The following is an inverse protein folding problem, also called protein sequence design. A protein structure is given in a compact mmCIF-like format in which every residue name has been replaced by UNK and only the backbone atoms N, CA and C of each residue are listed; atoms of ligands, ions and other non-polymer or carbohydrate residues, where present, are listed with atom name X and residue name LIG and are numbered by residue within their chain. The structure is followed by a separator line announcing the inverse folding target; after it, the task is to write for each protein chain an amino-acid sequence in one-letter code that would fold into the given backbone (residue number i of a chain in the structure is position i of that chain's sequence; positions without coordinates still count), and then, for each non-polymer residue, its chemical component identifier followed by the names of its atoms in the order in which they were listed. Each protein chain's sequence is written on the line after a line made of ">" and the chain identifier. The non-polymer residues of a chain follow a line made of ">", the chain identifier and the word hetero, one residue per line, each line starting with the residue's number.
data_IF_178425413106
#
_entry.id   IF_178425413106
#
_cell.length_a   1.000
_cell.length_b   1.000
_cell.length_c   1.000
_cell.angle_alpha   90.00
_cell.angle_beta   90.00
_cell.angle_gamma   90.00
#
_symmetry.space_group_name_H-M   'P 1'
#
loop_
_entity.id
_entity.type
_entity.pdbx_description
1 polymer ?
#
# COMPACT_ATOMS: atom_id res chain seq x y z
N UNK A 1 22.25 -26.37 63.37
CA UNK A 1 22.24 -27.22 61.82
C UNK A 1 20.71 -27.15 61.18
N UNK A 2 19.73 -26.43 60.70
CA UNK A 2 19.82 -25.64 58.98
C UNK A 2 19.14 -24.52 59.35
N UNK A 3 20.17 -23.36 58.91
CA UNK A 3 19.55 -22.11 58.85
C UNK A 3 18.83 -22.26 57.11
N UNK A 4 17.64 -21.47 57.05
CA UNK A 4 17.23 -20.60 55.50
C UNK A 4 16.20 -20.92 55.16
N UNK A 5 14.78 -20.39 55.65
CA UNK A 5 13.55 -19.35 54.66
C UNK A 5 13.03 -18.99 55.14
N UNK A 6 13.47 -17.70 54.92
CA UNK A 6 13.35 -16.09 54.97
C UNK A 6 13.82 -15.24 54.12
N UNK A 7 14.40 -15.87 52.67
CA UNK A 7 14.70 -14.16 51.87
C UNK A 7 14.44 -15.13 50.36
N UNK A 8 12.90 -15.32 50.35
CA UNK A 8 12.56 -15.73 48.70
C UNK A 8 11.20 -14.74 49.19
N UNK A 9 10.29 -13.86 50.14
CA UNK A 9 8.95 -13.27 50.00
C UNK A 9 9.55 -11.70 49.42
N UNK A 10 10.43 -11.67 49.28
CA UNK A 10 10.87 -9.82 48.96
C UNK A 10 11.09 -9.59 47.62
N UNK A 11 11.08 -10.41 46.75
CA UNK A 11 11.55 -10.68 45.28
C UNK A 11 10.60 -10.78 44.25
N UNK A 12 9.51 -10.90 44.94
CA UNK A 12 8.37 -11.44 43.93
C UNK A 12 7.23 -10.27 43.27
N UNK A 13 7.74 -8.91 44.26
CA UNK A 13 6.69 -8.06 44.74
C UNK A 13 7.27 -6.68 43.45
N UNK A 14 8.78 -7.16 43.00
CA UNK A 14 8.94 -5.92 42.32
C UNK A 14 9.26 -6.56 40.64
N UNK A 15 9.22 -7.45 40.51
CA UNK A 15 9.36 -8.16 38.99
C UNK A 15 7.61 -8.08 38.72
N UNK A 16 6.43 -7.61 38.87
CA UNK A 16 5.18 -7.45 38.25
C UNK A 16 5.12 -6.30 37.93
N UNK A 17 5.50 -5.11 38.89
CA UNK A 17 5.49 -3.42 38.34
C UNK A 17 6.18 -3.15 37.13
N UNK A 18 7.55 -3.93 36.74
CA UNK A 18 8.21 -3.63 35.22
C UNK A 18 7.45 -4.09 34.20
N UNK A 19 6.44 -4.69 34.00
CA UNK A 19 5.53 -5.24 32.99
C UNK A 19 4.80 -4.61 33.17
N UNK A 20 4.10 -3.91 33.60
CA UNK A 20 3.23 -2.81 33.61
C UNK A 20 3.47 -1.38 32.59
N UNK A 21 4.83 -1.05 32.39
CA UNK A 21 5.57 0.20 32.22
C UNK A 21 5.69 -0.17 30.80
N UNK A 22 5.96 -1.59 30.18
CA UNK A 22 6.38 -1.59 28.84
C UNK A 22 4.95 -1.94 27.89
N UNK A 23 4.04 -1.92 28.41
CA UNK A 23 2.53 -2.00 27.60
C UNK A 23 2.07 -0.62 27.49
N UNK A 24 2.22 -0.04 27.81
CA UNK A 24 2.32 1.64 27.42
C UNK A 24 3.23 2.34 26.61
N UNK A 25 3.88 1.93 25.49
CA UNK A 25 4.74 2.14 24.52
C UNK A 25 3.33 2.88 23.64
N UNK A 26 3.26 4.08 23.33
CA UNK A 26 2.17 4.95 22.05
C UNK A 26 2.35 3.72 21.12
N UNK A 27 1.68 3.67 20.36
CA UNK A 27 1.24 3.21 19.15
C UNK A 27 1.97 3.86 18.26
N UNK A 28 2.49 4.03 17.24
CA UNK A 28 2.72 5.02 16.01
C UNK A 28 1.40 5.15 15.48
N UNK A 29 1.36 6.52 15.47
CA UNK A 29 -0.03 7.13 14.75
C UNK A 29 0.25 6.40 13.20
N UNK A 30 -1.47 6.27 12.64
CA UNK A 30 -1.61 6.18 11.11
C UNK A 30 -0.57 7.01 10.32
N UNK A 31 0.23 6.53 9.50
CA UNK A 31 0.52 7.40 8.26
C UNK A 31 -0.82 8.38 7.77
N UNK A 32 -0.76 9.46 7.32
CA UNK A 32 -2.00 10.55 6.65
C UNK A 32 -1.94 9.74 5.11
N UNK A 33 -2.85 9.77 4.75
CA UNK A 33 -3.30 9.45 3.24
C UNK A 33 -2.55 9.89 2.46
N UNK A 34 -2.38 9.23 1.29
CA UNK A 34 -1.62 10.04 0.07
C UNK A 34 -2.30 11.01 -0.11
N UNK A 35 -1.82 12.25 -1.13
CA UNK A 35 -2.64 13.17 -1.46
C UNK A 35 -3.50 12.60 -2.91
N UNK A 36 -4.69 13.36 -3.21
CA UNK A 36 -5.40 13.33 -4.40
C UNK A 36 -4.46 13.34 -5.41
N UNK A 37 -4.84 12.67 -6.65
CA UNK A 37 -4.15 12.45 -7.90
C UNK A 37 -4.43 13.76 -8.67
N UNK A 38 -3.46 15.02 -9.49
CA UNK A 38 -3.68 15.86 -9.94
C UNK A 38 -4.37 15.18 -11.50
N UNK A 39 -5.53 15.76 -11.59
CA UNK A 39 -6.19 15.98 -12.68
C UNK A 39 -5.08 16.53 -13.78
N UNK A 40 -6.04 15.77 -15.24
CA UNK A 40 -5.43 16.19 -16.67
C UNK A 40 -5.83 17.12 -16.78
N UNK A 41 -5.06 18.30 -16.93
CA UNK A 41 -5.61 19.76 -17.85
C UNK A 41 -6.05 19.48 -19.06
N UNK A 42 -7.02 20.54 -19.58
CA UNK A 42 -7.47 20.71 -20.83
C UNK A 42 -6.62 21.28 -21.91
N UNK A 43 -6.65 21.29 -23.06
CA UNK A 43 -6.12 22.50 -23.91
C UNK A 43 -4.36 21.96 -23.67
N UNK A 44 -3.70 21.00 -23.29
CA UNK A 44 -2.58 21.04 -22.87
C UNK A 44 -2.07 19.37 -23.97
N UNK A 45 -0.76 19.36 -24.34
CA UNK A 45 -0.71 17.89 -24.77
C UNK A 45 -0.87 16.84 -23.83
N UNK A 46 -1.62 15.94 -24.67
CA UNK A 46 -1.59 14.54 -23.94
C UNK A 46 -0.46 13.95 -23.38
N UNK A 47 -0.67 13.76 -22.24
CA UNK A 47 0.87 12.63 -21.74
C UNK A 47 0.92 11.28 -22.43
N UNK A 48 2.30 11.36 -23.22
CA UNK A 48 2.35 9.71 -24.10
C UNK A 48 2.78 8.58 -23.52
N UNK A 49 2.21 7.57 -23.75
CA UNK A 49 2.34 6.36 -22.98
C UNK A 49 2.39 5.55 -24.36
N UNK A 50 2.78 4.27 -23.55
CA UNK A 50 2.82 2.69 -24.41
C UNK A 50 2.27 1.69 -23.56
N UNK A 51 1.17 0.95 -24.32
CA UNK A 51 0.41 -0.02 -23.59
C UNK A 51 0.91 -1.52 -25.15
N UNK A 52 0.26 -2.56 -23.97
CA UNK A 52 0.28 -3.51 -24.40
C UNK A 52 -0.97 -4.02 -25.33
N UNK A 53 -0.96 -4.31 -26.75
CA UNK A 53 -2.28 -4.24 -27.61
C UNK A 53 -2.56 -5.25 -27.43
N UNK A 54 -4.04 -5.24 -27.40
CA UNK A 54 -4.96 -6.50 -27.03
C UNK A 54 -6.00 -6.58 -27.90
N UNK A 55 -6.41 -7.61 -28.73
CA UNK A 55 -7.49 -7.82 -29.65
C UNK A 55 -8.30 -9.18 -28.88
N UNK A 56 -9.44 -9.95 -29.77
CA UNK A 56 -9.81 -10.50 -29.37
C UNK A 56 -9.04 -11.94 -29.72
N UNK A 57 -8.08 -11.64 -30.57
CA UNK A 57 -6.94 -13.13 -30.87
C UNK A 57 -6.10 -13.20 -29.56
N UNK A 58 -5.92 -11.82 -28.41
CA UNK A 58 -5.11 -12.13 -27.41
C UNK A 58 -3.91 -10.70 -27.55
N UNK A 59 -3.03 -10.49 -26.82
CA UNK A 59 -2.12 -9.76 -26.87
C UNK A 59 -1.16 -9.68 -27.88
N UNK A 60 -1.02 -9.23 -28.62
CA UNK A 60 -0.26 -8.72 -30.17
C UNK A 60 1.26 -8.63 -29.34
N UNK A 61 2.08 -8.87 -30.84
CA UNK A 61 3.58 -8.46 -30.27
C UNK A 61 3.76 -6.86 -30.51
N UNK A 62 3.15 -5.97 -30.87
CA UNK A 62 3.94 -5.07 -31.09
C UNK A 62 2.79 -3.92 -30.07
N UNK A 63 3.39 -3.48 -29.52
CA UNK A 63 2.90 -2.63 -28.20
C UNK A 63 2.12 -0.98 -29.59
N UNK A 64 0.33 -0.22 -28.17
CA UNK A 64 0.30 0.98 -28.55
C UNK A 64 0.70 2.11 -28.26
N UNK A 65 1.52 2.93 -29.18
CA UNK A 65 2.03 4.03 -28.43
C UNK A 65 1.05 5.04 -28.70
N UNK A 66 0.59 6.34 -27.63
CA UNK A 66 -0.78 7.27 -27.81
C UNK A 66 0.14 8.35 -29.30
N UNK A 67 1.17 8.66 -29.11
CA UNK A 67 1.68 8.94 -30.50
C UNK A 67 1.40 8.70 -31.71
N UNK A 68 1.37 7.65 -31.61
CA UNK A 68 0.93 6.75 -33.48
C UNK A 68 -0.32 6.95 -33.83
N UNK A 69 -0.52 7.69 -32.52
CA UNK A 69 -2.66 7.61 -33.19
C UNK A 69 -2.73 9.41 -33.14
N UNK A 70 -1.80 10.30 -33.81
CA UNK A 70 -1.93 11.44 -33.91
C UNK A 70 -2.87 11.39 -35.08
N UNK A 71 -3.51 13.20 -35.56
CA UNK A 71 -4.44 13.32 -36.32
C UNK A 71 -5.76 12.51 -36.20
N UNK A 72 -5.97 11.78 -35.32
CA UNK A 72 -7.19 11.00 -34.80
C UNK A 72 -8.43 11.77 -33.90
N UNK A 73 -9.13 11.29 -33.55
CA UNK A 73 -9.95 11.69 -32.83
C UNK A 73 -9.89 10.75 -31.59
N UNK A 74 -9.57 10.52 -30.26
CA UNK A 74 -8.98 9.25 -29.33
C UNK A 74 -9.72 9.59 -28.37
N UNK A 75 -11.06 8.42 -27.75
CA UNK A 75 -11.23 8.50 -26.68
C UNK A 75 -10.22 7.01 -25.96
N UNK A 76 -10.60 7.83 -24.34
CA UNK A 76 -10.03 6.61 -23.62
C UNK A 76 -10.03 6.35 -22.18
N UNK A 77 -10.83 5.32 -21.78
CA UNK A 77 -11.51 5.33 -21.02
C UNK A 77 -10.47 4.15 -20.14
N UNK A 78 -10.62 4.10 -18.99
CA UNK A 78 -10.16 2.96 -17.75
C UNK A 78 -11.33 2.06 -17.08
N UNK A 79 -11.21 1.16 -17.16
CA UNK A 79 -12.41 0.58 -16.57
C UNK A 79 -11.57 -0.53 -15.29
N UNK A 80 -12.17 -0.65 -14.10
CA UNK A 80 -11.59 -1.90 -13.18
C UNK A 80 -11.24 -2.67 -13.67
N UNK A 81 -10.06 -3.38 -13.26
CA UNK A 81 -9.91 -4.74 -13.73
C UNK A 81 -11.27 -5.90 -12.84
N UNK A 82 -11.92 -6.69 -13.93
CA UNK A 82 -12.78 -7.58 -13.22
C UNK A 82 -12.62 -8.54 -12.26
N UNK A 83 -12.61 -8.79 -11.21
CA UNK A 83 -12.89 -10.03 -10.26
C UNK A 83 -13.45 -10.82 -10.57
N UNK A 84 -13.35 -11.46 -11.29
CA UNK A 84 -14.03 -12.83 -11.33
C UNK A 84 -13.06 -13.74 -10.58
N UNK A 85 -14.31 -14.46 -9.07
CA UNK A 85 -13.89 -15.02 -8.28
C UNK A 85 -13.70 -16.57 -9.34
N UNK A 86 -12.44 -17.08 -8.77
CA UNK A 86 -12.58 -18.57 -8.62
C UNK A 86 -12.66 -18.87 -7.33
#
# INVERSE_FOLDING_TARGET
>A
MKTGLRITALTAGLALFGQALAAQQPAPAPAPPPPPPTPLAVGVDAPDFTLPAATMAGVGAQPLRLSDLRDKTVVIAFFFRARTRG
#
